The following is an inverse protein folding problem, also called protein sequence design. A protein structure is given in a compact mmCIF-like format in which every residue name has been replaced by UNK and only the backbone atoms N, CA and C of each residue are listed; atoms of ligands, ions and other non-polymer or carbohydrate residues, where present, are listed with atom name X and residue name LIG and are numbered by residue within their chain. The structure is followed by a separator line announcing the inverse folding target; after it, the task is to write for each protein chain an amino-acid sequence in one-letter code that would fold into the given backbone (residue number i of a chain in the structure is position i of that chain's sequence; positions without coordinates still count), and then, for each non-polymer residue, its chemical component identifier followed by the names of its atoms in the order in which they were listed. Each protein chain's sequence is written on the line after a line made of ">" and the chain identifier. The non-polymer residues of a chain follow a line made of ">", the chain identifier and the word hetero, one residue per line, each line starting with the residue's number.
data_IF_963972683700
#
_entry.id   IF_963972683700
#
_cell.length_a   1.000
_cell.length_b   1.000
_cell.length_c   1.000
_cell.angle_alpha   90.00
_cell.angle_beta   90.00
_cell.angle_gamma   90.00
#
_symmetry.space_group_name_H-M   'P 1'
#
loop_
_entity.id
_entity.type
_entity.pdbx_description
1 polymer ?
#
# COMPACT_ATOMS: atom_id res chain seq x y z
N UNK A 1 -6.67 -47.08 14.80
CA UNK A 1 -6.07 -46.41 15.43
C UNK A 1 -4.51 -45.78 15.29
N UNK A 2 -4.48 -44.47 15.41
CA UNK A 2 -3.49 -43.32 15.09
C UNK A 2 -1.93 -43.99 15.68
N UNK A 3 -0.99 -43.42 14.87
CA UNK A 3 0.28 -43.54 15.39
C UNK A 3 0.44 -42.43 16.43
N UNK A 4 0.86 -42.58 17.20
CA UNK A 4 1.34 -41.87 18.44
C UNK A 4 2.79 -41.22 18.59
N UNK A 5 3.07 -39.74 18.08
CA UNK A 5 4.11 -38.99 17.83
C UNK A 5 4.43 -38.75 19.81
N UNK A 6 5.73 -39.81 19.82
CA UNK A 6 6.25 -38.98 21.51
C UNK A 6 7.68 -39.55 21.41
N UNK A 7 8.54 -39.33 21.03
CA UNK A 7 9.91 -39.35 20.64
C UNK A 7 10.81 -38.06 20.63
N UNK A 8 10.18 -37.30 21.96
CA UNK A 8 10.73 -36.07 21.81
C UNK A 8 10.78 -36.03 23.30
N UNK A 9 11.91 -35.91 24.00
CA UNK A 9 12.42 -35.46 25.16
C UNK A 9 12.55 -36.46 26.53
N UNK A 10 13.60 -37.12 26.47
CA UNK A 10 14.28 -37.78 28.20
C UNK A 10 15.66 -37.38 27.99
N UNK A 11 16.05 -36.48 26.94
CA UNK A 11 17.69 -36.19 26.78
C UNK A 11 17.81 -35.11 28.42
N UNK A 12 18.49 -35.43 29.19
CA UNK A 12 18.82 -34.78 30.42
C UNK A 12 20.32 -34.30 30.57
N UNK A 13 21.47 -35.37 29.53
CA UNK A 13 22.90 -35.34 29.67
C UNK A 13 22.96 -35.26 28.51
N UNK A 14 23.94 -34.75 27.47
CA UNK A 14 24.74 -34.47 26.26
C UNK A 14 26.01 -34.31 26.32
N UNK A 15 26.71 -35.47 26.13
CA UNK A 15 28.32 -35.40 26.13
C UNK A 15 28.22 -35.90 24.34
N UNK A 16 29.30 -34.32 24.04
CA UNK A 16 29.79 -35.02 22.37
C UNK A 16 30.71 -34.09 22.13
N UNK A 17 32.09 -34.53 23.46
CA UNK A 17 33.27 -33.77 23.48
C UNK A 17 34.28 -34.80 22.56
N UNK A 18 35.01 -34.01 21.94
CA UNK A 18 36.08 -34.54 21.49
C UNK A 18 35.52 -34.95 19.78
N UNK A 19 34.68 -34.18 19.05
CA UNK A 19 33.97 -34.65 17.96
C UNK A 19 34.90 -33.51 16.57
N UNK A 20 34.07 -33.79 15.64
CA UNK A 20 34.84 -32.65 14.67
C UNK A 20 33.83 -31.72 14.71
N UNK A 21 32.66 -31.27 15.32
CA UNK A 21 30.88 -30.73 14.92
C UNK A 21 32.00 -28.79 14.11
N UNK A 22 31.89 -28.24 13.87
CA UNK A 22 31.60 -27.32 13.09
C UNK A 22 30.51 -26.15 13.69
N UNK A 23 29.51 -26.73 14.00
CA UNK A 23 28.34 -25.77 14.44
C UNK A 23 27.21 -26.41 15.16
N UNK A 24 26.68 -25.80 16.21
CA UNK A 24 25.47 -26.39 17.50
C UNK A 24 24.71 -25.70 16.95
N UNK A 25 23.25 -27.02 16.49
CA UNK A 25 21.87 -26.20 16.22
C UNK A 25 21.35 -25.49 17.27
N UNK A 26 20.35 -24.43 16.76
CA UNK A 26 19.74 -23.73 18.13
C UNK A 26 18.61 -24.72 18.75
N UNK A 27 18.03 -25.70 18.03
CA UNK A 27 17.20 -26.62 18.40
C UNK A 27 17.71 -27.16 19.85
N UNK A 28 18.91 -27.77 20.12
CA UNK A 28 19.72 -27.82 21.39
C UNK A 28 19.08 -27.02 22.58
N UNK A 29 18.81 -25.73 22.55
CA UNK A 29 18.46 -25.02 23.45
C UNK A 29 16.89 -24.89 23.59
N UNK A 30 16.37 -25.52 22.74
CA UNK A 30 14.66 -26.17 23.53
C UNK A 30 14.16 -27.03 23.95
N UNK A 31 15.21 -27.98 24.29
CA UNK A 31 15.12 -29.07 24.75
C UNK A 31 14.43 -28.88 26.18
N UNK A 32 13.54 -29.09 26.66
CA UNK A 32 12.79 -29.12 27.87
C UNK A 32 13.48 -29.45 29.28
N UNK A 33 14.53 -30.59 28.71
CA UNK A 33 15.03 -31.27 30.21
C UNK A 33 16.52 -31.42 30.33
N UNK A 34 17.08 -30.71 29.10
CA UNK A 34 18.53 -30.69 28.96
C UNK A 34 19.09 -29.64 30.15
N UNK A 35 20.23 -30.63 30.77
CA UNK A 35 20.59 -29.84 31.58
C UNK A 35 21.99 -29.87 32.15
N UNK A 36 22.86 -30.90 31.63
CA UNK A 36 24.06 -30.87 31.22
C UNK A 36 24.48 -31.25 29.58
N UNK A 37 25.36 -30.40 29.43
CA UNK A 37 26.44 -30.52 28.03
C UNK A 37 27.81 -30.20 28.17
N UNK A 38 28.02 -31.32 27.48
CA UNK A 38 29.89 -31.01 27.09
C UNK A 38 29.79 -31.35 25.88
N UNK A 39 30.27 -30.13 25.02
CA UNK A 39 30.76 -29.29 23.42
C UNK A 39 32.69 -29.55 23.40
N UNK A 40 33.22 -29.90 24.66
CA UNK A 40 34.72 -29.59 24.57
C UNK A 40 35.18 -30.15 23.14
N UNK A 41 36.45 -29.96 23.27
CA UNK A 41 37.57 -30.48 21.59
C UNK A 41 36.44 -30.69 20.61
N UNK A 42 35.66 -29.90 20.33
CA UNK A 42 35.15 -29.45 18.90
C UNK A 42 35.59 -28.09 18.27
N UNK A 43 36.02 -28.43 16.32
CA UNK A 43 36.59 -27.25 15.55
C UNK A 43 35.23 -26.46 15.74
N UNK A 44 34.33 -25.54 16.39
CA UNK A 44 33.13 -24.66 16.08
C UNK A 44 34.15 -23.50 15.36
N UNK A 45 33.34 -22.67 14.41
CA UNK A 45 33.12 -21.54 14.14
C UNK A 45 33.46 -20.64 14.61
N UNK A 46 32.11 -20.63 15.52
CA UNK A 46 32.05 -19.68 15.99
C UNK A 46 33.09 -19.56 17.19
N UNK A 47 34.01 -18.35 17.12
CA UNK A 47 35.19 -18.55 18.71
C UNK A 47 34.53 -18.18 19.54
N UNK A 48 33.60 -17.75 19.53
CA UNK A 48 33.11 -16.79 21.21
C UNK A 48 32.39 -18.29 21.64
N UNK A 49 31.60 -18.55 21.07
CA UNK A 49 31.04 -19.77 21.58
C UNK A 49 32.11 -21.19 21.77
N UNK A 50 33.20 -21.11 20.75
CA UNK A 50 33.90 -21.81 21.36
C UNK A 50 34.86 -21.97 22.58
N UNK A 51 34.94 -20.69 22.81
CA UNK A 51 35.27 -19.75 24.16
C UNK A 51 34.30 -20.56 25.21
N UNK A 52 33.01 -20.21 25.20
CA UNK A 52 32.20 -20.67 26.22
C UNK A 52 31.87 -21.87 26.28
N UNK A 53 32.26 -22.77 25.47
CA UNK A 53 32.16 -24.40 25.66
C UNK A 53 33.43 -24.71 26.91
N UNK A 54 34.46 -24.02 26.84
CA UNK A 54 35.71 -24.20 27.38
C UNK A 54 35.72 -23.58 28.71
N UNK A 55 34.67 -22.44 29.23
CA UNK A 55 34.42 -22.19 30.61
C UNK A 55 33.42 -21.52 31.32
N UNK A 56 32.23 -21.20 30.64
CA UNK A 56 31.19 -21.28 31.06
C UNK A 56 30.22 -22.45 31.56
N UNK A 57 29.38 -22.12 32.18
CA UNK A 57 28.14 -23.12 32.46
C UNK A 57 27.18 -23.59 31.37
N UNK A 58 26.87 -24.62 30.96
CA UNK A 58 25.25 -25.28 29.84
C UNK A 58 24.71 -24.37 29.72
N UNK A 59 24.17 -23.65 30.96
CA UNK A 59 22.84 -22.85 30.72
C UNK A 59 23.08 -20.96 29.68
N UNK A 60 24.69 -21.22 30.44
CA UNK A 60 25.04 -19.83 29.10
C UNK A 60 25.14 -20.18 28.09
N UNK A 61 25.36 -21.74 27.82
CA UNK A 61 25.48 -22.08 26.62
C UNK A 61 24.39 -22.05 25.95
N UNK A 62 23.28 -22.43 26.22
CA UNK A 62 22.20 -22.97 25.31
C UNK A 62 21.17 -21.71 25.31
N UNK A 63 21.60 -20.60 26.19
CA UNK A 63 21.19 -19.26 25.90
C UNK A 63 21.90 -18.31 24.99
N UNK A 64 23.37 -18.62 25.00
CA UNK A 64 23.35 -17.96 23.85
C UNK A 64 22.89 -18.81 22.18
N UNK A 65 23.12 -19.75 22.43
CA UNK A 65 22.30 -20.32 21.07
C UNK A 65 20.70 -20.27 21.15
N UNK A 66 20.20 -19.99 21.95
CA UNK A 66 18.67 -19.46 21.76
C UNK A 66 18.32 -18.17 21.04
N UNK A 67 19.64 -17.47 21.48
CA UNK A 67 19.62 -16.26 20.79
C UNK A 67 20.46 -15.88 19.66
N UNK A 68 20.67 -17.25 18.85
CA UNK A 68 21.49 -17.09 17.67
C UNK A 68 23.00 -16.23 17.62
N UNK A 69 23.27 -16.08 18.68
CA UNK A 69 25.07 -15.07 19.24
C UNK A 69 24.69 -13.91 19.56
N UNK A 70 25.54 -13.77 20.35
CA UNK A 70 25.35 -12.35 20.89
C UNK A 70 26.93 -11.56 20.26
N UNK A 71 26.80 -11.30 19.23
CA UNK A 71 28.49 -10.60 19.18
C UNK A 71 28.61 -10.26 17.39
N UNK A 72 28.05 -8.87 17.14
CA UNK A 72 28.56 -8.50 15.78
C UNK A 72 29.10 -9.55 14.51
N UNK A 73 28.10 -8.95 13.69
CA UNK A 73 28.58 -8.55 12.24
C UNK A 73 29.49 -9.66 11.45
N UNK A 74 29.00 -10.10 10.60
CA UNK A 74 29.57 -11.20 9.21
C UNK A 74 29.33 -12.57 9.45
N UNK A 75 28.45 -13.25 9.21
CA UNK A 75 27.86 -14.49 9.07
C UNK A 75 26.80 -14.69 8.51
N UNK A 76 25.56 -13.84 8.45
CA UNK A 76 24.34 -13.92 7.41
C UNK A 76 24.60 -13.51 6.46
N UNK A 77 25.31 -12.89 6.28
CA UNK A 77 25.91 -11.67 5.23
C UNK A 77 26.53 -12.37 3.85
N UNK A 78 27.54 -13.37 3.95
CA UNK A 78 28.26 -14.23 3.31
C UNK A 78 27.84 -15.10 2.56
N UNK A 79 27.03 -16.05 3.47
CA UNK A 79 26.15 -16.92 2.63
C UNK A 79 25.11 -16.67 1.57
N UNK A 80 24.39 -15.75 1.65
CA UNK A 80 23.29 -14.90 1.12
C UNK A 80 24.42 -13.94 0.11
N UNK A 81 25.48 -13.69 0.19
CA UNK A 81 25.99 -13.12 -1.05
C UNK A 81 26.70 -14.28 -2.16
N UNK A 82 26.89 -15.44 -1.54
CA UNK A 82 27.71 -16.55 -2.04
C UNK A 82 26.77 -17.63 -3.32
N UNK A 83 25.24 -17.95 -2.19
CA UNK A 83 24.17 -17.84 -3.31
C UNK A 83 23.75 -16.48 -4.19
N UNK A 84 24.22 -15.93 -4.10
CA UNK A 84 23.37 -14.71 -5.14
C UNK A 84 24.29 -15.11 -6.13
N UNK A 85 26.00 -15.36 -5.79
CA UNK A 85 26.65 -15.37 -7.01
C UNK A 85 26.96 -16.66 -7.59
N UNK A 86 26.15 -17.66 -7.53
CA UNK A 86 26.10 -19.16 -7.77
C UNK A 86 25.05 -18.88 -8.60
N UNK A 87 23.76 -18.45 -8.08
CA UNK A 87 22.18 -17.93 -8.89
C UNK A 87 23.11 -17.24 -9.87
N UNK A 88 24.07 -15.84 -10.09
CA UNK A 88 24.10 -15.09 -11.17
C UNK A 88 25.21 -15.88 -12.29
N UNK A 89 26.00 -16.91 -11.34
CA UNK A 89 26.80 -17.79 -12.47
C UNK A 89 26.21 -18.37 -13.06
N UNK A 90 25.37 -19.40 -12.40
CA UNK A 90 24.42 -20.60 -13.24
C UNK A 90 23.33 -19.65 -14.43
N UNK A 91 22.83 -18.25 -13.86
CA UNK A 91 21.89 -17.11 -15.06
C UNK A 91 22.80 -16.80 -15.77
N UNK A 92 23.89 -16.70 -16.00
CA UNK A 92 25.34 -16.52 -16.74
C UNK A 92 25.16 -17.69 -17.86
N UNK A 93 25.79 -18.75 -17.52
CA UNK A 93 26.24 -19.72 -18.39
C UNK A 93 24.53 -20.33 -19.34
N UNK A 94 23.42 -20.24 -19.13
CA UNK A 94 22.23 -20.32 -19.84
C UNK A 94 21.92 -19.11 -20.50
N UNK A 95 22.79 -18.84 -20.52
CA UNK A 95 22.43 -17.58 -21.69
C UNK A 95 23.78 -17.37 -22.96
N UNK A 96 24.46 -18.49 -22.88
CA UNK A 96 25.34 -18.76 -23.98
C UNK A 96 25.14 -20.12 -25.03
N UNK A 97 23.85 -20.61 -25.13
CA UNK A 97 23.81 -21.61 -25.62
C UNK A 97 22.34 -21.63 -26.07
N UNK A 98 22.18 -21.06 -27.48
CA UNK A 98 20.52 -21.22 -28.16
C UNK A 98 19.69 -19.99 -28.18
N UNK A 99 20.00 -19.43 -29.48
CA UNK A 99 18.73 -18.54 -29.78
C UNK A 99 17.08 -19.37 -29.82
N UNK A 100 16.83 -18.38 -29.60
CA UNK A 100 15.08 -18.99 -30.18
C UNK A 100 14.01 -18.77 -29.45
N UNK A 101 14.41 -18.61 -28.10
CA UNK A 101 12.94 -18.89 -26.97
C UNK A 101 13.00 -17.65 -25.64
N UNK A 102 13.02 -16.39 -26.06
CA UNK A 102 13.06 -15.77 -24.68
C UNK A 102 11.71 -14.54 -24.74
N UNK A 103 10.86 -14.68 -25.34
CA UNK A 103 9.61 -13.76 -25.78
C UNK A 103 8.28 -14.23 -24.77
N UNK A 104 8.26 -15.63 -24.40
CA UNK A 104 7.01 -15.90 -23.86
C UNK A 104 7.09 -15.69 -22.29
N UNK A 105 8.35 -15.25 -21.63
CA UNK A 105 8.36 -15.92 -19.89
C UNK A 105 8.77 -14.15 -19.16
N UNK A 106 8.30 -12.96 -20.01
CA UNK A 106 8.26 -11.91 -19.82
C UNK A 106 6.92 -11.29 -19.08
N UNK A 107 5.79 -11.62 -19.64
CA UNK A 107 4.49 -11.32 -20.02
C UNK A 107 3.61 -11.61 -18.63
N UNK A 108 4.40 -12.32 -17.93
CA UNK A 108 3.58 -13.25 -16.61
C UNK A 108 3.57 -12.35 -15.54
N UNK A 109 4.27 -11.12 -15.49
CA UNK A 109 4.06 -9.61 -14.12
C UNK A 109 3.66 -8.46 -14.38
N UNK A 110 2.87 -8.46 -15.45
CA UNK A 110 2.52 -7.15 -15.42
C UNK A 110 1.13 -6.76 -14.71
N UNK A 111 0.92 -6.05 -14.18
CA UNK A 111 0.02 -5.42 -13.45
C UNK A 111 -1.93 -5.26 -14.38
N UNK A 112 -2.72 -5.94 -14.31
CA UNK A 112 -3.84 -5.99 -15.59
C UNK A 112 -4.67 -4.86 -14.42
N UNK A 113 -4.97 -3.80 -15.02
CA UNK A 113 -6.27 -2.97 -15.67
C UNK A 113 -7.05 -3.13 -16.02
N UNK A 114 -8.15 -3.08 -15.93
CA UNK A 114 -9.42 -3.03 -17.02
C UNK A 114 -9.85 -1.43 -16.89
N UNK A 115 -9.58 -0.96 -18.24
CA UNK A 115 -10.37 0.39 -18.14
C UNK A 115 -11.81 0.18 -18.70
N UNK A 116 -12.70 1.15 -18.30
CA UNK A 116 -14.23 0.64 -18.20
C UNK A 116 -14.46 1.78 -18.97
N UNK A 117 -15.24 1.51 -20.37
CA UNK A 117 -15.36 3.02 -21.10
C UNK A 117 -16.84 3.33 -20.87
N UNK A 118 -16.73 4.89 -20.59
CA UNK A 118 -18.20 5.23 -20.46
C UNK A 118 -19.32 5.15 -21.25
N UNK A 119 -19.30 4.46 -22.92
CA UNK A 119 -20.39 3.68 -23.61
C UNK A 119 -20.55 2.17 -22.87
N UNK A 120 -19.79 1.92 -22.09
CA UNK A 120 -20.29 0.09 -21.62
C UNK A 120 -21.07 0.67 -20.23
N UNK A 121 -20.94 1.72 -19.74
CA UNK A 121 -21.46 1.91 -18.39
C UNK A 121 -22.89 2.57 -18.69
N UNK A 122 -24.30 2.21 -17.90
CA UNK A 122 -25.02 2.91 -18.15
C UNK A 122 -25.75 3.44 -17.02
N UNK A 123 -24.90 4.02 -16.13
CA UNK A 123 -25.02 5.36 -15.45
C UNK A 123 -23.58 5.97 -15.08
N UNK A 124 -22.60 6.66 -16.22
CA UNK A 124 -21.03 7.11 -15.63
C UNK A 124 -21.13 8.40 -14.83
N UNK A 125 -20.43 8.57 -13.54
CA UNK A 125 -20.48 9.06 -12.72
C UNK A 125 -20.03 10.98 -13.97
N UNK A 126 -20.23 11.43 -13.23
CA UNK A 126 -20.53 12.52 -14.46
C UNK A 126 -19.61 14.16 -13.32
N UNK A 127 -18.77 14.97 -13.37
CA UNK A 127 -18.39 16.19 -12.57
C UNK A 127 -18.90 17.37 -13.55
N UNK A 128 -19.48 18.16 -12.78
CA UNK A 128 -19.80 19.22 -13.50
C UNK A 128 -18.89 20.80 -12.79
N UNK A 129 -18.50 20.99 -13.48
CA UNK A 129 -17.48 21.94 -12.94
C UNK A 129 -18.14 23.60 -13.50
N UNK A 130 -18.12 24.17 -12.49
CA UNK A 130 -18.50 26.16 -12.25
C UNK A 130 -17.40 27.09 -13.02
N UNK A 131 -17.66 27.82 -13.58
CA UNK A 131 -16.59 29.27 -14.13
C UNK A 131 -15.75 29.48 -13.02
N UNK A 132 -16.63 29.94 -11.93
CA UNK A 132 -15.95 30.44 -10.95
C UNK A 132 -14.70 29.71 -10.10
N UNK A 133 -14.55 28.23 -10.66
CA UNK A 133 -13.16 27.69 -10.69
C UNK A 133 -11.99 28.45 -11.55
N UNK A 134 -11.81 29.22 -12.36
CA UNK A 134 -11.03 29.47 -12.80
C UNK A 134 -9.72 30.16 -12.82
N UNK A 135 -10.21 30.95 -11.38
CA UNK A 135 -9.40 32.26 -10.54
C UNK A 135 -8.70 31.36 -9.48
N UNK A 136 -9.31 30.07 -9.17
CA UNK A 136 -9.34 29.30 -7.57
C UNK A 136 -8.47 28.43 -7.72
N UNK A 137 -8.50 27.26 -8.45
CA UNK A 137 -7.85 26.26 -8.70
C UNK A 137 -8.58 25.27 -10.41
N UNK A 138 -8.23 26.08 -11.32
CA UNK A 138 -8.76 25.39 -12.77
C UNK A 138 -9.17 24.20 -12.85
N UNK A 139 -7.87 23.30 -12.82
CA UNK A 139 -7.65 21.82 -13.64
C UNK A 139 -8.04 20.83 -12.17
N UNK A 140 -9.42 19.81 -12.65
CA UNK A 140 -9.88 18.59 -11.97
C UNK A 140 -9.50 17.52 -12.86
N UNK A 141 -9.27 16.38 -12.19
CA UNK A 141 -9.71 15.03 -12.89
C UNK A 141 -9.90 14.14 -12.35
N UNK A 142 -10.55 13.00 -12.72
CA UNK A 142 -11.56 12.26 -11.67
C UNK A 142 -11.20 10.91 -12.68
N UNK A 143 -11.12 9.92 -11.57
CA UNK A 143 -12.00 8.49 -12.05
C UNK A 143 -12.18 7.82 -11.27
N UNK A 144 -12.56 6.53 -11.86
CA UNK A 144 -13.90 5.91 -10.47
C UNK A 144 -12.54 4.33 -10.58
N UNK A 145 -12.45 3.62 -9.28
CA UNK A 145 -11.73 2.71 -9.03
C UNK A 145 -12.38 1.70 -8.64
N UNK A 146 -12.74 0.41 -9.56
CA UNK A 146 -13.21 -0.93 -8.92
C UNK A 146 -12.78 -2.14 -8.55
N UNK A 147 -12.92 -2.92 -7.19
CA UNK A 147 -11.81 -3.69 -6.88
C UNK A 147 -10.86 -3.69 -5.56
N UNK A 148 -10.98 -2.43 -5.28
CA UNK A 148 -9.67 -2.47 -3.98
C UNK A 148 -10.06 -3.50 -3.27
N UNK A 149 -8.98 -3.75 -3.05
CA UNK A 149 -8.53 -5.10 -1.38
C UNK A 149 -8.00 -3.94 -0.34
N UNK A 150 -9.02 -3.40 0.00
CA UNK A 150 -8.29 -2.62 1.59
C UNK A 150 -8.43 -3.54 2.80
N UNK A 151 -8.93 -4.66 2.82
CA UNK A 151 -9.34 -5.76 4.15
C UNK A 151 -8.26 -6.03 4.73
N UNK A 152 -7.50 -7.14 4.26
CA UNK A 152 -6.08 -7.70 4.93
C UNK A 152 -5.59 -6.85 5.25
N UNK A 153 -5.19 -7.34 6.93
CA UNK A 153 -3.94 -6.83 7.77
C UNK A 153 -4.15 -5.16 7.75
N UNK A 154 -2.87 -5.02 7.04
CA UNK A 154 -2.67 -3.14 6.94
C UNK A 154 -2.36 -2.55 5.58
N UNK A 155 -3.33 -2.78 5.19
CA UNK A 155 -3.50 -2.87 3.05
C UNK A 155 -3.73 -1.20 3.46
N UNK A 156 -5.00 -1.21 4.19
CA UNK A 156 -5.56 0.36 4.26
C UNK A 156 -3.99 1.48 4.41
N UNK A 157 -3.69 1.15 5.89
CA UNK A 157 -2.47 1.73 6.15
C UNK A 157 -0.94 1.74 5.18
N UNK A 158 -1.11 1.02 4.14
CA UNK A 158 -0.31 1.15 3.50
C UNK A 158 -0.59 2.12 2.03
N UNK A 159 -1.72 2.01 1.79
CA UNK A 159 -2.77 2.81 1.19
C UNK A 159 -2.81 4.00 1.45
N UNK A 160 -2.94 4.80 2.69
CA UNK A 160 -2.87 6.20 3.02
C UNK A 160 -1.37 6.53 3.00
N UNK A 161 -0.68 5.87 3.53
CA UNK A 161 0.98 6.09 3.18
C UNK A 161 1.73 6.12 2.08
N UNK A 162 1.17 5.73 0.64
CA UNK A 162 1.51 5.73 -0.05
C UNK A 162 0.56 7.12 -0.94
N UNK A 163 -0.34 7.52 -0.67
CA UNK A 163 -1.07 8.72 -0.94
C UNK A 163 -0.38 9.73 -0.40
N UNK A 164 0.25 10.13 1.01
CA UNK A 164 0.52 10.68 1.91
C UNK A 164 2.04 11.05 0.91
N UNK A 165 2.75 9.77 0.83
CA UNK A 165 4.56 10.13 0.14
C UNK A 165 4.01 10.62 -1.31
N UNK A 166 3.08 10.23 -2.60
CA UNK A 166 2.29 10.93 -3.66
C UNK A 166 2.58 12.40 -3.46
N UNK A 167 1.45 12.85 -2.12
CA UNK A 167 1.79 14.34 -1.89
C UNK A 167 2.73 15.24 -1.74
N UNK A 168 3.92 14.34 -0.84
CA UNK A 168 5.19 15.04 -0.92
C UNK A 168 5.85 15.23 -1.92
N UNK A 169 5.67 14.13 -2.69
CA UNK A 169 6.89 13.72 -4.05
C UNK A 169 6.30 14.83 -5.08
N UNK A 170 5.28 14.10 -5.82
CA UNK A 170 5.11 14.64 -7.00
C UNK A 170 3.58 15.91 -6.92
N UNK A 171 3.50 16.08 -5.58
CA UNK A 171 2.51 17.13 -5.59
C UNK A 171 3.08 18.26 -4.31
N UNK A 172 4.17 18.05 -4.89
CA UNK A 172 4.84 19.51 -3.95
C UNK A 172 4.67 19.45 -2.52
N UNK A 173 3.94 18.68 -1.56
CA UNK A 173 3.49 18.99 -0.50
C UNK A 173 1.97 19.64 -0.70
N UNK A 174 1.47 19.30 -1.20
CA UNK A 174 -0.13 19.92 -2.06
C UNK A 174 -0.32 21.11 -2.81
N UNK A 175 0.96 21.83 -3.05
CA UNK A 175 0.59 22.77 -3.25
C UNK A 175 0.53 23.01 -5.14
N UNK A 176 1.02 21.92 -5.55
CA UNK A 176 1.13 21.76 -7.01
C UNK A 176 -0.13 21.04 -7.49
N UNK A 177 -0.32 20.24 -6.58
CA UNK A 177 -1.62 19.51 -7.01
C UNK A 177 -2.13 18.85 -5.63
N UNK A 178 -3.36 18.06 -5.93
CA UNK A 178 -4.36 17.55 -4.46
C UNK A 178 -4.89 16.16 -5.24
N UNK A 179 -4.25 15.57 -4.68
CA UNK A 179 -5.10 13.99 -4.19
C UNK A 179 -6.19 14.06 -3.12
N UNK A 180 -7.43 13.66 -3.73
CA UNK A 180 -8.30 13.36 -2.56
C UNK A 180 -8.58 11.52 -2.66
N UNK A 181 -9.34 11.22 -2.18
CA UNK A 181 -9.65 8.99 -2.53
C UNK A 181 -11.10 9.61 -1.54
N UNK A 182 -12.18 9.08 -2.22
CA UNK A 182 -13.30 8.73 -1.70
C UNK A 182 -14.30 7.44 -1.55
N UNK A 183 -14.83 6.69 -0.88
CA UNK A 183 -15.35 5.99 -0.68
C UNK A 183 -16.94 6.04 -2.06
N UNK A 184 -17.00 5.27 -3.25
CA UNK A 184 -17.49 5.95 -4.45
C UNK A 184 -18.72 5.40 -3.74
N UNK A 185 -19.52 3.80 -2.80
CA UNK A 185 -20.47 3.86 -2.71
C UNK A 185 -21.50 4.62 -1.86
N UNK A 186 -20.40 6.04 -1.20
CA UNK A 186 -21.16 6.81 -0.57
C UNK A 186 -21.20 8.21 -1.06
N UNK A 187 -20.87 8.09 -2.29
CA UNK A 187 -20.87 9.45 -3.10
C UNK A 187 -22.63 9.24 -4.40
N UNK A 188 -23.15 10.47 -4.44
CA UNK A 188 -24.24 10.83 -5.01
C UNK A 188 -24.06 11.83 -5.90
N UNK A 189 -24.13 11.73 -7.43
CA UNK A 189 -23.82 11.67 -8.63
C UNK A 189 -25.09 12.08 -9.05
N UNK A 190 -24.71 13.48 -10.22
CA UNK A 190 -23.84 14.16 -10.92
C UNK A 190 -23.04 15.17 -9.38
N UNK A 191 -21.71 15.47 -9.57
CA UNK A 191 -20.84 16.11 -8.56
C UNK A 191 -20.96 17.48 -9.37
N UNK A 192 -20.63 18.38 -8.81
CA UNK A 192 -20.10 19.56 -9.04
C UNK A 192 -19.06 19.85 -8.07
N UNK A 193 -18.01 20.39 -8.63
CA UNK A 193 -17.03 21.35 -8.32
C UNK A 193 -17.20 22.84 -8.87
N UNK A 194 -17.16 23.21 -7.50
CA UNK A 194 -18.04 24.74 -7.55
C UNK A 194 -16.99 25.42 -6.62
N UNK A 195 -16.64 26.43 -6.65
CA UNK A 195 -16.33 27.65 -5.26
C UNK A 195 -17.69 28.15 -4.41
N UNK A 196 -17.25 28.50 -3.10
CA UNK A 196 -17.90 29.18 -2.40
C UNK A 196 -17.52 30.12 -1.21
N UNK A 197 -17.84 31.02 -1.28
CA UNK A 197 -17.36 31.98 0.06
C UNK A 197 -17.11 30.81 0.94
N UNK A 198 -15.87 31.88 1.92
CA UNK A 198 -15.47 30.95 2.66
C UNK A 198 -16.61 31.18 3.90
N UNK A 199 -17.03 31.84 4.06
CA UNK A 199 -18.50 32.00 5.15
C UNK A 199 -19.93 31.08 5.15
N UNK A 200 -19.93 30.45 4.09
CA UNK A 200 -21.21 29.97 3.60
C UNK A 200 -21.09 28.25 3.48
N UNK A 201 -19.23 28.09 2.72
CA UNK A 201 -19.19 26.57 2.70
C UNK A 201 -18.85 26.12 4.19
N UNK A 202 -19.57 25.02 4.61
CA UNK A 202 -19.94 24.10 5.40
C UNK A 202 -19.28 22.73 5.27
N UNK A 203 -18.21 21.96 5.85
CA UNK A 203 -17.31 20.72 5.58
C UNK A 203 -17.81 20.14 6.83
N UNK A 204 -17.80 18.56 6.94
CA UNK A 204 -17.33 17.88 7.92
C UNK A 204 -15.98 17.38 7.75
N UNK A 205 -14.61 17.92 8.35
CA UNK A 205 -13.38 17.53 7.47
C UNK A 205 -13.00 16.13 8.67
N UNK A 206 -12.33 15.20 8.14
CA UNK A 206 -12.26 14.03 9.04
C UNK A 206 -11.59 14.43 10.44
N UNK A 207 -12.09 13.76 10.79
CA UNK A 207 -11.97 13.63 12.89
C UNK A 207 -12.50 14.99 13.34
N UNK A 208 -13.41 16.02 12.58
CA UNK A 208 -13.47 16.97 13.09
C UNK A 208 -15.22 16.93 13.22
N UNK A 209 -16.39 17.97 13.59
CA UNK A 209 -17.64 18.28 13.98
C UNK A 209 -17.16 19.06 12.68
N UNK A 210 -18.94 19.23 12.22
CA UNK A 210 -18.96 20.21 10.92
C UNK A 210 -18.50 21.52 11.78
N UNK A 211 -18.07 22.54 10.44
CA UNK A 211 -17.67 23.92 10.46
C UNK A 211 -17.27 24.47 9.50
N UNK A 212 -17.70 25.81 9.22
CA UNK A 212 -17.24 26.38 8.53
C UNK A 212 -15.57 26.68 7.73
N UNK A 213 -15.37 26.58 6.23
CA UNK A 213 -14.34 26.76 6.02
C UNK A 213 -13.84 27.69 6.52
N UNK A 214 -13.65 28.94 6.68
CA UNK A 214 -13.38 29.95 6.82
C UNK A 214 -12.36 29.64 8.25
N UNK A 215 -13.54 29.20 9.44
CA UNK A 215 -12.71 28.85 10.42
C UNK A 215 -12.24 27.44 11.07
N UNK A 216 -12.13 26.90 10.11
CA UNK A 216 -11.05 25.21 9.56
C UNK A 216 -9.93 26.14 9.34
N UNK A 217 -10.05 26.76 8.21
CA UNK A 217 -8.55 27.34 7.68
C UNK A 217 -7.95 28.06 8.49
N UNK A 218 -8.60 28.67 9.49
CA UNK A 218 -7.67 29.54 10.50
C UNK A 218 -7.12 28.40 11.54
N UNK A 219 -8.02 27.29 11.86
CA UNK A 219 -7.81 26.69 13.04
C UNK A 219 -6.36 25.83 12.29
N UNK A 220 -6.41 25.47 11.21
CA UNK A 220 -5.19 24.51 10.83
C UNK A 220 -4.24 25.66 10.82
N UNK A 221 -3.88 27.07 10.40
CA UNK A 221 -3.08 27.95 10.13
C UNK A 221 -2.23 28.07 11.56
N UNK A 222 -3.17 28.24 13.06
CA UNK A 222 -2.90 28.35 14.52
C UNK A 222 -2.44 27.06 14.66
N UNK A 223 -2.73 26.05 14.01
CA UNK A 223 -2.15 24.55 14.64
C UNK A 223 -0.71 24.19 14.23
N UNK A 224 -0.54 24.72 12.94
CA UNK A 224 0.85 24.90 12.07
C UNK A 224 1.65 26.18 12.77
N UNK A 225 1.12 27.23 13.23
CA UNK A 225 2.11 28.10 14.16
C UNK A 225 2.82 27.98 15.49
N UNK A 226 1.88 27.10 15.72
CA UNK A 226 1.89 26.83 17.01
C UNK A 226 3.29 25.38 17.31
N UNK A 227 2.46 23.93 15.72
CA UNK A 227 3.71 23.13 15.85
C UNK A 227 5.06 23.87 15.53
N UNK A 228 4.93 25.03 14.28
CA UNK A 228 6.50 25.99 14.12
C UNK A 228 7.18 26.45 15.54
N UNK A 229 6.26 26.84 16.48
CA UNK A 229 6.60 27.62 17.80
C UNK A 229 7.24 27.23 18.50
N UNK A 230 6.48 24.96 18.86
CA UNK A 230 7.29 24.15 19.52
C UNK A 230 8.20 23.58 19.15
N UNK A 231 8.40 23.23 17.79
CA UNK A 231 9.83 22.81 17.16
C UNK A 231 10.95 23.76 17.18
N UNK A 232 10.86 25.19 17.55
CA UNK A 232 12.08 25.94 17.47
C UNK A 232 12.36 26.35 16.36
N UNK A 233 11.83 25.90 14.91
CA UNK A 233 11.91 26.26 13.73
C UNK A 233 11.74 27.84 13.67
N UNK A 234 12.89 28.06 13.18
CA UNK A 234 12.66 29.43 11.91
C UNK A 234 11.31 29.57 11.00
N UNK A 235 11.46 28.33 10.11
CA UNK A 235 10.00 28.55 9.15
C UNK A 235 9.21 27.38 9.49
N UNK A 236 7.96 27.77 8.95
CA UNK A 236 6.69 27.10 9.25
C UNK A 236 7.29 25.71 8.25
N UNK A 237 6.60 24.24 8.81
CA UNK A 237 7.11 23.24 8.01
C UNK A 237 6.48 23.47 6.25
N UNK A 238 7.67 23.15 5.45
CA UNK A 238 7.13 23.15 4.12
C UNK A 238 5.76 22.03 3.59
N UNK A 239 5.80 21.46 4.76
CA UNK A 239 4.03 20.48 4.46
C UNK A 239 2.51 21.57 5.00
N UNK A 240 2.92 22.71 5.42
CA UNK A 240 1.60 23.48 5.35
C UNK A 240 1.71 24.80 4.64
N UNK A 241 2.50 24.90 3.85
CA UNK A 241 2.35 26.09 2.29
C UNK A 241 0.78 25.75 1.49
N UNK A 242 0.94 24.67 1.65
CA UNK A 242 -0.56 24.72 1.50
C UNK A 242 -1.71 25.46 1.66
N UNK A 243 -1.67 25.78 2.93
CA UNK A 243 -2.24 26.61 3.40
C UNK A 243 -2.58 27.75 3.59
N UNK A 244 -1.60 28.44 2.69
CA UNK A 244 -1.30 29.72 2.74
C UNK A 244 -1.92 30.00 0.91
N UNK A 245 -2.23 29.17 0.32
CA UNK A 245 -3.15 28.80 -1.11
C UNK A 245 -4.33 29.89 -1.35
N UNK A 246 -5.03 29.93 0.38
CA UNK A 246 -6.30 29.76 0.25
C UNK A 246 -6.32 31.51 0.69
N UNK A 247 -5.25 32.07 0.70
CA UNK A 247 -5.10 33.14 1.86
C UNK A 247 -5.70 34.53 0.88
N UNK A 248 -6.05 35.20 1.79
CA UNK A 248 -6.35 36.18 0.79
C UNK A 248 -7.71 36.11 -0.35
N UNK A 249 -8.09 35.07 -0.33
CA UNK A 249 -9.09 34.50 -1.59
C UNK A 249 -10.39 35.04 -1.60
N UNK A 250 -11.53 35.51 -2.03
CA UNK A 250 -12.78 35.58 -1.92
C UNK A 250 -14.01 34.27 -2.10
N UNK A 251 -13.06 33.69 -2.35
CA UNK A 251 -13.94 32.42 -3.00
C UNK A 251 -12.61 31.08 -2.81
N UNK A 252 -13.37 29.51 -2.15
CA UNK A 252 -12.57 28.81 -1.77
C UNK A 252 -12.95 27.42 -2.48
N UNK A 253 -12.57 26.56 -3.59
CA UNK A 253 -12.98 25.44 -4.49
C UNK A 253 -13.70 24.75 -3.19
N UNK A 254 -14.74 23.84 -3.99
CA UNK A 254 -15.51 23.01 -3.47
C UNK A 254 -16.17 21.59 -4.26
N UNK A 255 -16.18 20.15 -3.82
CA UNK A 255 -16.94 19.02 -4.45
C UNK A 255 -17.75 18.82 -3.70
N UNK A 256 -19.35 19.24 -4.34
CA UNK A 256 -20.22 18.86 -4.12
C UNK A 256 -20.80 17.75 -4.56
N UNK A 257 -21.74 17.00 -3.58
CA UNK A 257 -22.62 15.82 -4.34
C UNK A 257 -23.86 16.71 -4.61
N UNK A 258 -25.03 15.32 -5.24
CA UNK A 258 -26.21 15.18 -5.50
C UNK A 258 -27.36 15.92 -4.64
N UNK A 259 -26.90 15.74 -3.20
CA UNK A 259 -27.81 16.29 -1.72
C UNK A 259 -27.01 17.48 -1.75
N UNK A 260 -26.02 17.87 -2.23
CA UNK A 260 -25.75 19.41 -1.75
C UNK A 260 -24.85 19.23 -0.56
N UNK A 261 -23.92 18.22 -0.46
CA UNK A 261 -22.67 17.84 0.57
C UNK A 261 -21.56 17.93 0.41
N UNK A 262 -21.02 18.82 0.75
CA UNK A 262 -19.41 18.82 0.46
C UNK A 262 -18.91 17.74 1.09
N UNK A 263 -18.24 17.22 -0.28
CA UNK A 263 -17.44 15.85 -0.18
C UNK A 263 -15.87 15.90 -0.27
N UNK A 264 -15.40 17.37 -0.73
CA UNK A 264 -14.18 17.94 -0.82
C UNK A 264 -13.87 19.22 -0.51
N UNK A 265 -12.59 19.67 -0.14
CA UNK A 265 -12.61 21.25 -0.24
C UNK A 265 -11.09 21.16 -0.48
N UNK A 266 -10.69 21.13 -1.90
CA UNK A 266 -9.01 20.87 -2.03
C UNK A 266 -8.42 22.58 -1.77
N UNK A 267 -7.12 22.82 -1.32
CA UNK A 267 -6.38 21.68 -1.18
C UNK A 267 -6.05 20.94 0.35
N UNK A 268 -7.31 21.67 1.25
CA UNK A 268 -6.90 21.42 2.65
C UNK A 268 -7.43 20.26 3.11
N UNK A 269 -8.71 19.45 2.55
CA UNK A 269 -9.42 18.20 3.51
C UNK A 269 -10.41 17.47 3.04
N UNK A 270 -10.83 16.56 3.05
CA UNK A 270 -11.86 15.66 2.46
C UNK A 270 -13.05 15.46 3.60
N UNK A 271 -13.67 15.21 3.12
CA UNK A 271 -15.35 15.11 4.34
C UNK A 271 -15.36 13.69 4.76
N UNK A 272 -15.46 13.67 6.38
CA UNK A 272 -15.58 12.60 6.82
C UNK A 272 -16.85 11.61 6.49
N UNK A 273 -18.40 12.09 5.33
CA UNK A 273 -18.99 11.15 5.00
C UNK A 273 -18.51 10.89 3.72
N UNK A 274 -17.29 10.77 2.97
CA UNK A 274 -16.75 10.17 1.85
C UNK A 274 -15.31 8.90 2.36
N UNK A 275 -15.44 8.77 3.59
CA UNK A 275 -14.39 8.50 4.15
C UNK A 275 -13.83 6.87 3.85
N UNK A 276 -12.72 6.68 3.42
CA UNK A 276 -12.40 5.45 3.09
C UNK A 276 -12.71 4.29 3.96
N UNK A 277 -12.98 3.11 4.32
CA UNK A 277 -12.95 2.13 5.35
C UNK A 277 -12.26 0.96 4.52
N UNK A 278 -11.89 0.04 5.62
CA UNK A 278 -11.08 -1.70 5.69
C UNK A 278 -12.32 -2.37 4.72
N UNK A 279 -13.21 -1.68 4.63
CA UNK A 279 -14.35 -2.51 3.31
C UNK A 279 -14.69 -1.82 2.16
N UNK A 280 -14.32 -0.75 2.19
CA UNK A 280 -14.53 0.17 0.84
C UNK A 280 -13.92 -0.69 -0.56
N UNK A 281 -14.54 -0.75 -1.23
CA UNK A 281 -13.85 -2.04 -2.58
C UNK A 281 -13.92 -0.89 -3.82
N UNK A 282 -14.60 0.22 -3.69
CA UNK A 282 -14.82 1.18 -4.93
C UNK A 282 -14.42 2.61 -4.51
N UNK A 283 -13.86 3.34 -5.00
CA UNK A 283 -12.73 4.25 -4.68
C UNK A 283 -13.09 4.87 -5.63
N UNK A 284 -13.95 6.37 -5.03
CA UNK A 284 -13.68 7.89 -6.23
C UNK A 284 -12.26 8.87 -6.13
N UNK A 285 -11.44 8.77 -7.31
CA UNK A 285 -10.23 9.53 -6.55
C UNK A 285 -10.54 10.80 -7.63
N UNK A 286 -9.88 11.77 -7.24
CA UNK A 286 -9.63 13.35 -7.51
C UNK A 286 -8.26 13.86 -7.82
N UNK A 287 -8.12 14.85 -8.09
CA UNK A 287 -6.75 15.11 -8.59
C UNK A 287 -7.09 16.72 -9.17
N UNK A 288 -7.02 17.60 -7.94
CA UNK A 288 -6.64 19.07 -8.34
C UNK A 288 -5.64 20.32 -8.80
N UNK A 289 -5.19 20.79 -9.65
CA UNK A 289 -4.29 21.61 -9.64
C UNK A 289 -4.75 22.83 -9.83
N UNK A 290 -3.63 24.06 -9.56
CA UNK A 290 -4.09 25.17 -9.91
C UNK A 290 -2.99 25.67 -11.00
N UNK A 291 -2.08 24.73 -11.20
CA UNK A 291 -0.66 24.79 -12.07
C UNK A 291 -1.12 24.36 -13.60
N UNK A 292 -1.49 23.18 -13.59
CA UNK A 292 -1.13 22.45 -14.81
C UNK A 292 -2.86 21.17 -14.91
N UNK A 293 -3.01 20.74 -16.25
CA UNK A 293 -3.61 19.47 -15.97
C UNK A 293 -2.97 18.16 -16.33
N UNK A 294 -1.61 18.99 -16.95
CA UNK A 294 -0.89 17.52 -17.21
C UNK A 294 -0.03 17.09 -15.49
N UNK A 295 -0.30 17.69 -14.59
CA UNK A 295 0.52 17.40 -13.37
C UNK A 295 -0.72 16.61 -12.96
N UNK A 296 -1.83 16.88 -12.95
CA UNK A 296 -3.03 16.34 -12.89
C UNK A 296 -3.06 14.92 -13.21
N UNK A 297 -2.97 14.56 -14.47
CA UNK A 297 -2.74 12.94 -15.33
C UNK A 297 -1.97 12.44 -14.72
N UNK A 298 -0.65 13.19 -14.59
CA UNK A 298 0.66 12.46 -14.15
C UNK A 298 0.65 11.50 -12.58
N UNK A 299 -0.02 12.51 -11.91
CA UNK A 299 -0.22 11.96 -10.13
C UNK A 299 -1.56 11.49 -10.31
N UNK A 300 -2.59 11.13 -11.20
CA UNK A 300 -3.34 10.32 -11.47
C UNK A 300 -3.03 8.91 -11.95
N UNK A 301 -2.30 8.98 -12.71
CA UNK A 301 -1.36 7.82 -13.64
C UNK A 301 -0.38 7.30 -12.19
N UNK A 302 0.68 7.72 -11.64
CA UNK A 302 1.28 7.02 -10.27
C UNK A 302 0.43 6.66 -9.47
N UNK A 303 -1.11 7.30 -8.76
CA UNK A 303 -1.92 6.99 -7.47
C UNK A 303 -2.74 5.23 -8.43
N UNK A 304 -2.80 5.26 -9.26
CA UNK A 304 -3.55 4.07 -9.81
C UNK A 304 -2.36 2.68 -9.65
N UNK A 305 -1.33 3.17 -10.66
CA UNK A 305 -0.02 2.25 -10.45
C UNK A 305 0.22 1.73 -8.88
N UNK A 306 0.32 2.83 -8.23
CA UNK A 306 0.33 2.64 -6.17
C UNK A 306 -0.54 1.68 -6.31
N UNK A 307 -2.15 1.60 -6.31
CA UNK A 307 -3.29 0.94 -5.86
C UNK A 307 -3.25 0.26 -6.76
N UNK A 308 -2.83 -0.31 -7.48
CA UNK A 308 -2.49 -1.74 -8.61
C UNK A 308 -1.82 -2.60 -7.90
N UNK A 309 0.14 -1.96 -7.59
CA UNK A 309 0.70 -2.72 -6.87
C UNK A 309 0.61 -3.36 -5.49
N UNK A 310 -0.73 -2.31 -4.84
CA UNK A 310 -0.78 -2.45 -3.13
C UNK A 310 -1.80 -3.58 -3.36
N UNK A 311 -2.66 -3.63 -4.44
CA UNK A 311 -3.69 -4.59 -4.13
C UNK A 311 -2.56 -6.06 -4.85
N UNK A 312 -2.33 -5.98 -5.89
CA UNK A 312 -1.14 -7.26 -6.02
C UNK A 312 -0.57 -7.66 -4.69
N UNK A 313 -0.15 -7.06 -4.26
CA UNK A 313 0.50 -7.39 -2.97
C UNK A 313 0.04 -8.07 -2.23
N UNK A 314 -1.31 -7.40 -2.00
CA UNK A 314 -2.44 -8.07 -0.95
C UNK A 314 -3.06 -9.21 -1.24
N UNK A 315 -2.93 -9.50 -2.56
CA UNK A 315 -3.39 -11.17 -3.37
C UNK A 315 -2.42 -12.10 -2.57
N UNK A 316 -1.44 -11.68 -3.19
CA UNK A 316 -0.03 -12.58 -2.96
C UNK A 316 0.27 -12.94 -2.06
N UNK A 317 0.09 -11.75 -0.34
CA UNK A 317 0.28 -12.60 0.30
C UNK A 317 -1.14 -12.96 1.10
N UNK A 318 -2.05 -13.12 0.14
CA UNK A 318 -2.98 -14.03 1.24
C UNK A 318 -3.12 -15.29 0.81
N UNK A 319 -1.87 -15.73 -0.67
CA UNK A 319 -1.88 -17.29 -0.50
C UNK A 319 -0.47 -17.92 0.35
N UNK A 320 -0.25 -17.17 1.31
CA UNK A 320 0.74 -17.44 2.18
C UNK A 320 0.18 -17.94 3.56
N UNK A 321 -1.06 -16.62 3.88
CA UNK A 321 -1.46 -16.91 5.05
C UNK A 321 -2.63 -17.73 4.99
N UNK A 322 -2.96 -18.79 4.24
CA UNK A 322 -3.67 -19.91 4.08
C UNK A 322 -3.72 -21.11 4.11
N UNK A 323 -2.19 -21.49 4.36
CA UNK A 323 -1.53 -23.06 4.90
C UNK A 323 -1.48 -22.79 6.12
N UNK A 324 -2.43 -22.49 7.36
CA UNK A 324 -2.61 -23.18 8.53
C UNK A 324 -3.74 -23.00 9.08
N UNK A 325 -4.09 -24.64 9.23
CA UNK A 325 -5.55 -24.42 10.56
C UNK A 325 -7.10 -24.13 10.17
N UNK A 326 -7.33 -25.75 9.24
CA UNK A 326 -8.42 -25.92 10.37
C UNK A 326 -8.50 -27.78 9.62
N UNK A 327 -8.44 -28.06 10.87
CA UNK A 327 -8.98 -29.84 10.81
C UNK A 327 -10.31 -29.82 11.00
N UNK A 328 -11.39 -30.69 10.51
CA UNK A 328 -12.81 -31.34 10.81
C UNK A 328 -13.32 -30.79 12.00
N UNK A 329 -14.78 -30.68 11.90
CA UNK A 329 -14.96 -31.18 12.21
C UNK A 329 -16.68 -31.05 11.77
N UNK A 330 -17.69 -31.94 11.38
CA UNK A 330 -18.74 -32.81 10.50
C UNK A 330 -20.05 -31.86 9.84
N UNK A 331 -20.45 -32.22 8.69
CA UNK A 331 -21.93 -32.57 8.32
C UNK A 331 -22.39 -31.14 7.68
N UNK A 332 -22.84 -31.57 6.17
CA UNK A 332 -23.77 -31.50 5.82
C UNK A 332 -23.81 -32.06 4.02
N UNK A 333 -24.04 -32.75 3.50
CA UNK A 333 -24.97 -33.53 2.02
C UNK A 333 -23.71 -33.20 0.47
N UNK A 334 -24.10 -34.57 0.26
CA UNK A 334 -23.42 -34.31 -1.25
C UNK A 334 -23.54 -33.41 -2.57
N UNK A 335 -23.28 -32.15 -2.96
CA UNK A 335 -23.51 -31.64 -3.73
C UNK A 335 -21.68 -31.56 -4.99
N UNK A 336 -22.32 -32.18 -6.11
CA UNK A 336 -22.18 -32.55 -6.97
C UNK A 336 -20.83 -31.27 -7.42
N UNK A 337 -19.40 -32.00 -7.14
CA UNK A 337 -18.34 -30.72 -7.39
C UNK A 337 -18.30 -30.84 -9.10
N UNK A 338 -18.21 -29.82 -9.62
CA UNK A 338 -17.31 -29.86 -10.59
C UNK A 338 -16.27 -28.62 -10.48
N UNK A 339 -15.23 -29.14 -11.29
CA UNK A 339 -13.58 -28.63 -10.68
C UNK A 339 -14.01 -27.85 -11.21
N UNK A 340 -14.56 -26.72 -11.88
CA UNK A 340 -14.02 -25.59 -12.81
C UNK A 340 -14.19 -24.32 -12.55
N UNK A 341 -14.99 -23.92 -11.09
CA UNK A 341 -15.62 -22.64 -10.80
C UNK A 341 -14.99 -21.64 -9.80
N UNK A 342 -13.82 -22.05 -9.17
CA UNK A 342 -13.12 -21.77 -8.16
C UNK A 342 -12.24 -20.81 -8.77
N UNK A 343 -11.28 -21.47 -10.00
CA UNK A 343 -10.13 -20.08 -10.00
C UNK A 343 -10.67 -18.92 -10.88
N UNK A 344 -11.78 -18.68 -11.04
CA UNK A 344 -12.60 -17.63 -11.87
C UNK A 344 -12.63 -16.88 -10.99
N UNK A 345 -12.42 -16.41 -9.47
CA UNK A 345 -12.62 -15.20 -8.73
C UNK A 345 -10.96 -14.68 -8.11
N UNK A 346 -9.81 -15.56 -8.73
CA UNK A 346 -8.74 -15.28 -8.18
C UNK A 346 -7.98 -13.91 -8.92
N UNK A 347 -8.51 -13.42 -10.27
CA UNK A 347 -7.75 -12.70 -11.18
C UNK A 347 -8.56 -11.79 -11.41
N UNK A 348 -9.74 -10.96 -10.67
CA UNK A 348 -10.63 -9.67 -10.88
C UNK A 348 -9.74 -8.69 -11.28
N UNK A 349 -9.32 -8.25 -12.70
CA UNK A 349 -8.73 -7.18 -12.78
C UNK A 349 -9.39 -5.87 -12.21
N UNK A 350 -7.87 -4.64 -11.60
CA UNK A 350 -8.70 -3.59 -11.07
C UNK A 350 -9.43 -2.51 -12.19
N UNK A 351 -10.68 -2.39 -11.79
CA UNK A 351 -11.07 -1.77 -13.03
C UNK A 351 -11.39 -0.24 -12.77
N UNK A 352 -10.92 0.26 -13.50
CA UNK A 352 -10.65 2.02 -13.81
C UNK A 352 -11.96 2.50 -15.06
N UNK A 353 -12.59 3.45 -14.17
CA UNK A 353 -13.98 3.58 -14.71
C UNK A 353 -13.48 5.02 -15.17
N UNK A 354 -14.07 5.18 -16.41
CA UNK A 354 -13.76 6.91 -17.27
C UNK A 354 -14.75 7.54 -16.46
N UNK A 355 -14.33 8.67 -16.13
CA UNK A 355 -15.44 9.81 -15.17
C UNK A 355 -14.92 11.27 -16.03
N UNK A 356 -16.47 11.55 -16.61
CA UNK A 356 -16.52 12.57 -17.58
C UNK A 356 -16.57 14.30 -16.53
N UNK A 357 -15.66 15.07 -16.92
CA UNK A 357 -15.59 16.31 -16.13
C UNK A 357 -15.94 17.51 -17.28
N UNK A 358 -17.29 17.98 -17.05
CA UNK A 358 -17.75 18.56 -17.88
C UNK A 358 -18.25 20.38 -17.61
N UNK A 359 -18.29 20.84 -18.82
CA UNK A 359 -18.63 22.62 -17.70
C UNK A 359 -20.36 22.59 -17.82
N UNK A 360 -20.53 23.60 -16.87
CA UNK A 360 -21.84 24.05 -16.79
C UNK A 360 -23.15 23.62 -18.17
N UNK A 361 -22.61 23.90 -19.24
CA UNK A 361 -23.05 23.74 -20.53
C UNK A 361 -23.35 22.51 -21.27
N UNK A 362 -22.85 21.27 -20.40
CA UNK A 362 -22.22 20.34 -20.69
C UNK A 362 -21.22 19.67 -21.86
N UNK A 363 -20.24 20.99 -22.20
CA UNK A 363 -19.47 20.93 -22.51
C UNK A 363 -18.19 19.93 -22.20
N UNK A 364 -17.81 18.90 -22.53
CA UNK A 364 -16.89 18.03 -22.41
C UNK A 364 -15.57 18.60 -22.04
N UNK A 365 -14.72 19.52 -20.50
CA UNK A 365 -13.82 19.57 -21.02
C UNK A 365 -12.45 18.45 -20.44
N UNK A 366 -12.87 17.36 -19.56
CA UNK A 366 -11.72 15.85 -19.08
C UNK A 366 -12.59 15.23 -19.06
N UNK A 367 -11.93 14.06 -20.44
CA UNK A 367 -12.45 12.63 -20.06
C UNK A 367 -11.20 12.02 -19.86
N UNK A 368 -11.35 11.21 -18.14
CA UNK A 368 -9.92 10.35 -17.82
C UNK A 368 -10.46 9.03 -17.26
N UNK A 369 -9.25 7.80 -17.36
CA UNK A 369 -8.42 7.61 -18.65
C UNK A 369 -9.05 7.27 -20.01
N UNK A 370 -8.21 8.78 -20.66
CA UNK A 370 -8.20 9.16 -22.04
C UNK A 370 -7.37 7.99 -23.16
N UNK A 371 -7.55 7.78 -24.57
CA UNK A 371 -6.66 6.77 -25.25
C UNK A 371 -5.21 7.01 -24.82
N UNK A 372 -4.91 8.24 -24.70
CA UNK A 372 -3.01 8.53 -24.13
C UNK A 372 -2.84 8.12 -23.16
N UNK A 373 -3.88 8.39 -21.86
CA UNK A 373 -3.62 8.47 -20.96
C UNK A 373 -3.26 7.08 -20.29
N UNK A 374 -2.33 6.79 -19.04
CA UNK A 374 -1.56 4.96 -18.63
C UNK A 374 -1.06 4.76 -19.25
N UNK A 375 -0.40 5.15 -20.78
CA UNK A 375 0.41 4.89 -21.66
C UNK A 375 2.08 5.22 -20.76
N UNK A 376 2.58 6.03 -20.36
CA UNK A 376 3.68 5.80 -19.53
C UNK A 376 4.05 4.93 -18.59
N UNK A 377 2.74 4.52 -18.11
CA UNK A 377 2.83 3.42 -17.11
C UNK A 377 3.10 1.79 -17.60
N UNK A 378 2.70 2.03 -18.58
CA UNK A 378 2.28 0.72 -19.59
C UNK A 378 3.61 -0.59 -19.67
N UNK A 379 4.78 -0.12 -19.44
CA UNK A 379 5.97 -0.88 -18.83
C UNK A 379 5.54 -2.17 -17.70
N UNK A 380 4.38 -1.54 -17.13
CA UNK A 380 4.34 -2.07 -16.37
C UNK A 380 3.22 -2.51 -15.51
N UNK A 381 2.06 -1.63 -16.32
CA UNK A 381 0.05 -2.18 -16.39
C UNK A 381 0.49 -2.66 -17.77
N UNK A 382 -0.70 -3.70 -17.78
CA UNK A 382 -1.69 -3.86 -19.02
C UNK A 382 -2.61 -3.57 -19.09
N UNK A 383 -3.01 -2.55 -19.62
CA UNK A 383 -4.41 -1.73 -20.17
C UNK A 383 -5.41 -2.34 -20.59
N UNK A 384 -6.25 -3.71 -20.34
CA UNK A 384 -7.62 -3.72 -21.17
C UNK A 384 -8.68 -2.70 -21.10
N UNK A 385 -8.82 -2.69 -22.75
CA UNK A 385 -9.69 -1.22 -23.13
C UNK A 385 -10.86 -2.10 -23.33
#
# INVERSE_FOLDING_TARGET
>A
EGPQPDAGGLLQSLDVSNNQLTELPAELADCPRLKEVNFRGNRLKDKRLEKMVNGCQTKSILEYLRVGGRGGGKGKAESAREENRKKKREKRQKKDSGDGEQDELEDVSRLLVKVLHVSENPAPLTVKVSPGIKDVRPFIVCCALKGVNLKPGNALKRFLSAQTKLHEDICEKRTAATIATHDLQLIKGPLIYDVQPPGELKIVPLGRKEIKAKDLVRQLQLEAEEQRKQKKRQNISGLHKYLQLLDGKDNYPCLVDAEGVVISFPPITNSEKTKIRKNTCDLFLEVTSDASLQICKDVMDALILKIAELNRFTLENREEDSGSDNESDALCGPVNLNPGQNVQQMNSPLVVEQVRVVDTDGNLKVLYPSKTDLTTVSSLLTVIR
#
